data_IF_631059547782
#
_entry.id   IF_631059547782
#
_cell.length_a   1.000
_cell.length_b   1.000
_cell.length_c   1.000
_cell.angle_alpha   90.00
_cell.angle_beta   90.00
_cell.angle_gamma   90.00
#
_symmetry.space_group_name_H-M   'P 1'
#
loop_
_entity.id
_entity.type
_entity.pdbx_description
1 polymer ?
#
# COMPACT_ATOMS: atom_id res chain seq x y z
N UNK A 1 34.31 -9.07 2.58
CA UNK A 1 33.19 -7.99 3.81
C UNK A 1 34.15 -6.82 4.33
N UNK A 2 33.62 -5.80 4.24
CA UNK A 2 33.77 -4.67 4.50
C UNK A 2 34.23 -4.17 6.30
N UNK A 3 35.03 -3.13 6.56
CA UNK A 3 34.78 -3.12 8.19
C UNK A 3 35.11 -1.72 7.98
N UNK A 4 34.32 -0.75 9.55
CA UNK A 4 33.77 0.69 9.18
C UNK A 4 34.57 0.79 10.39
N UNK A 5 35.52 1.88 11.01
CA UNK A 5 35.78 2.26 12.35
C UNK A 5 35.81 3.75 12.97
N UNK A 6 35.17 4.29 13.72
CA UNK A 6 34.61 5.50 13.89
C UNK A 6 34.81 5.70 15.36
N UNK A 7 36.22 6.20 15.84
CA UNK A 7 36.49 6.43 17.08
C UNK A 7 36.67 5.88 17.92
N UNK A 8 36.90 4.06 17.45
CA UNK A 8 37.80 3.18 18.07
C UNK A 8 37.00 1.72 18.35
N UNK A 9 35.07 2.44 18.26
CA UNK A 9 34.17 0.97 17.73
C UNK A 9 33.91 1.31 16.21
N UNK A 10 33.57 -0.24 16.07
CA UNK A 10 34.31 -0.93 14.45
C UNK A 10 32.97 -1.66 13.98
N UNK A 11 32.47 -1.87 12.86
CA UNK A 11 31.59 -2.43 12.60
C UNK A 11 31.41 -3.14 11.53
N UNK A 12 31.08 -4.40 11.07
CA UNK A 12 31.40 -4.95 9.27
C UNK A 12 30.08 -4.97 8.91
N UNK A 13 30.25 -5.09 7.77
CA UNK A 13 29.23 -5.27 6.05
C UNK A 13 29.88 -5.93 5.22
N UNK A 14 28.18 -6.45 4.71
CA UNK A 14 29.31 -7.52 3.25
C UNK A 14 29.30 -6.38 2.02
N UNK A 15 30.31 -6.80 1.28
CA UNK A 15 30.43 -5.94 0.07
C UNK A 15 30.43 -6.49 -0.84
N UNK A 16 29.10 -7.79 -1.06
CA UNK A 16 29.09 -8.85 -1.99
C UNK A 16 29.99 -8.91 -3.23
N UNK A 17 31.49 -9.07 -2.63
CA UNK A 17 33.09 -9.18 -3.90
C UNK A 17 33.37 -10.00 -2.71
N UNK A 18 33.58 -10.98 -4.09
CA UNK A 18 34.81 -12.34 -3.93
C UNK A 18 36.22 -11.93 -4.46
N UNK A 19 37.01 -12.73 -4.07
CA UNK A 19 38.48 -12.52 -4.63
C UNK A 19 39.41 -13.41 -3.79
N UNK A 20 39.70 -14.25 -4.85
CA UNK A 20 40.84 -15.26 -4.02
C UNK A 20 41.76 -15.18 -3.22
N UNK A 21 42.21 -15.75 -2.03
CA UNK A 21 43.39 -15.49 -1.18
C UNK A 21 44.73 -14.71 -1.42
N UNK A 22 45.19 -15.31 -2.64
CA UNK A 22 46.24 -15.15 -3.20
C UNK A 22 46.33 -13.79 -3.95
N UNK A 23 45.16 -13.33 -4.45
CA UNK A 23 45.04 -11.92 -5.11
C UNK A 23 44.55 -10.74 -4.50
N UNK A 24 44.86 -10.99 -3.16
CA UNK A 24 44.37 -9.97 -1.98
C UNK A 24 45.26 -9.28 -1.38
N UNK A 25 45.89 -8.25 -1.03
CA UNK A 25 46.55 -7.25 -0.58
C UNK A 25 46.01 -6.74 0.67
N UNK A 26 46.17 -7.10 1.87
CA UNK A 26 45.66 -7.18 3.25
C UNK A 26 45.69 -5.94 3.56
N UNK A 27 47.41 -5.53 3.51
CA UNK A 27 47.50 -4.02 3.75
C UNK A 27 47.10 -3.36 2.86
N UNK A 28 46.63 -3.13 1.66
CA UNK A 28 46.39 -2.12 1.09
C UNK A 28 44.87 -2.27 1.38
N UNK A 29 44.34 -3.42 1.23
CA UNK A 29 42.46 -3.08 1.24
C UNK A 29 42.13 -3.52 -0.32
N UNK A 30 43.28 -4.05 -1.48
CA UNK A 30 42.89 -4.26 -2.55
C UNK A 30 43.36 -5.50 -3.29
N UNK A 31 42.90 -5.70 -4.32
CA UNK A 31 43.01 -6.68 -5.33
C UNK A 31 44.44 -6.67 -5.84
N UNK A 32 45.51 -7.69 -5.92
CA UNK A 32 47.00 -7.53 -6.24
C UNK A 32 46.96 -7.74 -7.65
N UNK A 33 46.16 -8.32 -8.49
CA UNK A 33 46.47 -8.82 -9.95
C UNK A 33 45.51 -7.60 -10.62
N UNK A 34 45.94 -7.46 -12.15
CA UNK A 34 45.79 -6.81 -13.06
C UNK A 34 44.62 -6.89 -14.31
N UNK A 35 43.98 -8.17 -13.65
CA UNK A 35 43.26 -8.77 -14.61
C UNK A 35 41.78 -7.72 -14.43
N UNK A 36 40.46 -8.00 -15.37
CA UNK A 36 39.73 -7.20 -16.05
C UNK A 36 38.65 -7.11 -14.32
N UNK A 37 38.83 -8.53 -13.68
CA UNK A 37 38.27 -8.65 -13.02
C UNK A 37 38.32 -7.75 -11.69
N UNK A 38 39.78 -7.95 -11.23
CA UNK A 38 40.47 -7.54 -10.15
C UNK A 38 40.78 -5.98 -10.35
N UNK A 39 40.26 -5.26 -11.62
CA UNK A 39 40.43 -3.80 -11.72
C UNK A 39 38.72 -3.22 -11.27
N UNK A 40 38.30 -4.46 -11.74
CA UNK A 40 36.86 -3.95 -11.56
C UNK A 40 36.00 -3.71 -10.22
N UNK A 41 36.81 -5.07 -9.08
CA UNK A 41 37.14 -5.23 -7.61
C UNK A 41 36.98 -4.05 -7.15
N UNK A 42 38.79 -3.58 -7.69
CA UNK A 42 39.57 -2.61 -6.72
C UNK A 42 38.69 -0.90 -6.79
N UNK A 43 38.07 -1.22 -8.02
CA UNK A 43 36.82 0.39 -9.05
C UNK A 43 35.93 0.68 -7.76
N UNK A 44 35.24 -0.77 -7.47
CA UNK A 44 34.45 -1.00 -6.60
C UNK A 44 34.30 -0.87 -5.32
N UNK A 45 35.75 -0.90 -4.58
CA UNK A 45 36.36 -0.95 -3.38
C UNK A 45 36.37 0.91 -3.13
N UNK A 46 37.05 1.19 -4.72
CA UNK A 46 37.51 3.02 -4.33
C UNK A 46 35.76 3.81 -4.22
N UNK A 47 34.73 3.26 -4.89
CA UNK A 47 33.48 3.88 -5.28
C UNK A 47 32.90 4.04 -3.35
N UNK A 48 33.05 2.24 -3.09
CA UNK A 48 32.57 2.92 -1.68
C UNK A 48 33.30 3.43 -0.54
N UNK A 49 34.93 3.42 -0.78
CA UNK A 49 35.79 4.45 -0.06
C UNK A 49 35.10 5.81 -0.48
N UNK A 50 34.55 5.74 -1.28
CA UNK A 50 34.09 7.32 -1.86
C UNK A 50 33.04 7.92 -0.83
N UNK A 51 31.95 7.00 -1.36
CA UNK A 51 30.53 6.61 -0.53
C UNK A 51 30.58 7.10 0.87
N UNK A 52 31.35 6.37 1.17
CA UNK A 52 31.95 6.26 2.99
C UNK A 52 32.24 7.56 3.46
N UNK A 53 33.22 8.68 2.68
CA UNK A 53 33.33 9.50 2.99
C UNK A 53 32.80 10.63 2.82
N UNK A 54 32.33 10.68 1.89
CA UNK A 54 30.71 11.69 1.41
C UNK A 54 29.80 11.53 3.03
N UNK A 55 29.77 10.17 3.36
CA UNK A 55 28.80 9.92 4.18
C UNK A 55 28.93 10.63 5.40
N UNK A 56 30.33 9.98 5.51
CA UNK A 56 30.74 10.80 7.09
C UNK A 56 30.80 12.38 7.27
N UNK A 57 31.43 13.02 6.29
CA UNK A 57 31.08 14.25 6.06
C UNK A 57 29.57 15.25 6.30
N UNK A 58 28.88 14.97 5.19
CA UNK A 58 27.29 15.04 5.76
C UNK A 58 26.78 14.39 7.22
N UNK A 59 26.90 13.49 7.77
CA UNK A 59 26.60 13.26 9.00
C UNK A 59 27.32 14.46 9.76
N UNK A 60 28.32 14.60 9.77
CA UNK A 60 29.38 15.10 10.51
C UNK A 60 28.53 16.65 10.52
N UNK A 61 28.15 17.29 9.57
CA UNK A 61 27.46 18.48 9.24
C UNK A 61 26.13 18.60 9.76
N UNK A 62 25.75 17.74 10.19
CA UNK A 62 23.80 17.44 10.26
C UNK A 62 23.87 17.11 11.63
N UNK A 63 24.86 15.92 12.25
CA UNK A 63 24.53 15.63 13.62
C UNK A 63 25.54 16.15 14.79
N UNK A 64 26.52 16.28 14.52
CA UNK A 64 27.60 16.44 15.77
C UNK A 64 28.37 15.73 16.08
N UNK A 65 27.93 14.40 15.86
CA UNK A 65 28.29 13.04 16.82
C UNK A 65 28.08 11.82 15.50
N UNK A 66 28.92 10.84 15.42
CA UNK A 66 28.94 9.84 14.52
C UNK A 66 29.28 8.40 14.70
N UNK A 67 28.48 7.56 14.79
CA UNK A 67 28.87 6.04 15.05
C UNK A 67 29.74 5.20 14.21
N UNK A 68 30.31 3.78 14.27
CA UNK A 68 30.28 3.26 12.99
C UNK A 68 29.20 2.83 12.59
N UNK A 69 28.09 2.12 13.51
CA UNK A 69 26.47 1.73 13.13
C UNK A 69 26.04 2.83 12.36
N UNK A 70 25.75 4.21 12.73
CA UNK A 70 25.39 5.06 12.04
C UNK A 70 25.47 5.16 10.39
N UNK A 71 26.99 5.23 10.11
CA UNK A 71 27.83 5.53 9.04
C UNK A 71 27.29 3.84 8.01
N UNK A 72 27.64 2.59 8.73
CA UNK A 72 27.00 1.63 7.92
C UNK A 72 25.84 1.56 7.78
N UNK A 73 24.48 2.35 8.15
CA UNK A 73 23.12 2.18 7.95
C UNK A 73 23.11 3.46 7.46
N UNK A 74 23.93 4.41 6.65
CA UNK A 74 24.39 5.50 5.83
C UNK A 74 24.53 4.60 4.38
N UNK A 75 25.31 4.18 4.44
CA UNK A 75 25.67 3.29 3.42
C UNK A 75 25.03 2.20 2.84
N UNK A 76 24.34 0.90 3.85
CA UNK A 76 23.00 0.34 3.21
C UNK A 76 22.20 0.84 2.91
N UNK A 77 21.80 2.32 3.30
CA UNK A 77 20.77 3.41 2.73
C UNK A 77 21.38 3.82 1.24
N UNK A 78 22.73 3.56 0.62
CA UNK A 78 23.51 4.30 -0.19
C UNK A 78 23.62 3.24 -1.50
N UNK A 79 23.49 1.54 -1.18
CA UNK A 79 23.51 0.70 -1.67
C UNK A 79 21.83 0.54 -2.43
N UNK A 80 21.23 0.75 -1.91
CA UNK A 80 19.94 0.80 -2.08
C UNK A 80 19.70 2.14 -3.00
N UNK A 81 20.09 2.95 -3.27
CA UNK A 81 20.52 4.37 -3.70
C UNK A 81 20.46 4.00 -4.96
N UNK A 82 21.17 2.81 -5.59
CA UNK A 82 21.04 2.38 -7.14
C UNK A 82 19.69 2.23 -7.53
N UNK A 83 18.49 1.97 -6.13
CA UNK A 83 17.37 1.63 -7.36
C UNK A 83 16.90 3.00 -6.80
N UNK A 84 16.94 4.12 -6.78
CA UNK A 84 16.33 5.51 -6.17
C UNK A 84 15.28 5.96 -7.33
N UNK A 85 14.30 5.21 -8.18
CA UNK A 85 13.62 4.88 -9.21
C UNK A 85 12.15 4.91 -8.47
N UNK A 86 11.24 6.18 -9.35
CA UNK A 86 10.13 5.70 -9.12
C UNK A 86 9.50 4.22 -9.34
N UNK A 87 9.24 3.49 -10.26
CA UNK A 87 8.94 2.38 -10.65
C UNK A 87 9.38 1.44 -9.63
N UNK A 88 10.66 1.46 -9.10
CA UNK A 88 11.33 0.55 -8.44
C UNK A 88 10.64 0.35 -7.16
N UNK A 89 10.76 1.29 -6.28
CA UNK A 89 10.47 1.87 -5.68
C UNK A 89 8.58 1.24 -5.07
N UNK A 90 7.57 1.67 -6.06
CA UNK A 90 6.70 0.90 -6.38
C UNK A 90 6.34 -0.38 -6.53
N UNK A 91 7.36 -0.75 -7.27
CA UNK A 91 7.83 -2.41 -7.09
C UNK A 91 7.69 -3.06 -6.12
N UNK A 92 8.48 -2.61 -5.17
CA UNK A 92 9.11 -3.13 -3.90
C UNK A 92 7.60 -2.96 -3.18
N UNK A 93 6.56 -1.83 -2.92
CA UNK A 93 5.11 -2.31 -2.49
C UNK A 93 4.62 -2.65 -2.86
N UNK A 94 4.22 -2.99 -3.99
CA UNK A 94 3.85 -3.99 -4.15
C UNK A 94 3.67 -5.32 -4.30
N UNK A 95 5.00 -5.18 -3.87
CA UNK A 95 5.62 -7.07 -3.95
C UNK A 95 4.97 -7.60 -2.11
N UNK A 96 5.76 -6.57 -1.58
CA UNK A 96 5.09 -6.44 -0.16
C UNK A 96 3.41 -6.38 -0.08
N UNK A 97 2.98 -5.87 -0.31
CA UNK A 97 1.25 -6.01 -0.13
C UNK A 97 1.02 -7.13 -0.73
N UNK A 98 1.23 -8.43 -1.96
CA UNK A 98 0.98 -9.53 -2.81
C UNK A 98 1.63 -10.52 -0.70
N UNK A 99 2.68 -9.62 -0.54
CA UNK A 99 3.11 -11.44 0.36
C UNK A 99 2.24 -10.92 1.63
N UNK A 100 1.98 -9.72 2.01
CA UNK A 100 1.31 -9.55 3.42
C UNK A 100 -0.15 -10.22 2.88
N UNK A 101 -0.91 -10.72 1.80
CA UNK A 101 -2.04 -10.90 1.20
C UNK A 101 -2.67 -12.06 2.08
N UNK A 102 -3.96 -11.87 2.84
CA UNK A 102 -4.32 -12.65 3.92
C UNK A 102 -4.41 -12.70 5.46
N UNK A 103 -3.04 -11.98 5.25
CA UNK A 103 -2.50 -11.85 7.04
C UNK A 103 -2.96 -10.41 7.76
N UNK A 104 -2.16 -9.26 6.56
CA UNK A 104 -2.35 -8.26 6.85
C UNK A 104 -2.98 -7.09 5.24
N UNK A 105 -3.13 -7.59 4.67
CA UNK A 105 -3.82 -7.18 3.31
C UNK A 105 -4.84 -7.92 2.91
N UNK A 106 -6.33 -7.28 2.34
CA UNK A 106 -7.17 -8.05 1.84
C UNK A 106 -6.57 -8.26 -0.23
N UNK A 107 -7.06 -9.45 -0.44
CA UNK A 107 -6.76 -9.58 -1.89
C UNK A 107 -7.20 -8.13 -2.99
N UNK A 108 -8.34 -7.23 -2.32
CA UNK A 108 -8.98 -6.24 -3.12
C UNK A 108 -8.02 -5.07 -2.95
N UNK A 109 -7.04 -5.09 -1.55
CA UNK A 109 -6.16 -3.96 -1.64
C UNK A 109 -5.15 -3.91 -2.10
N UNK A 110 -4.50 -5.62 -2.80
CA UNK A 110 -3.75 -5.72 -3.17
C UNK A 110 -4.14 -5.39 -5.04
N UNK A 111 -4.79 -5.80 -5.18
CA UNK A 111 -5.32 -5.62 -6.97
C UNK A 111 -5.27 -4.11 -7.03
N UNK A 112 -5.55 -3.53 -5.93
CA UNK A 112 -5.29 -1.74 -6.33
C UNK A 112 -4.04 -1.67 -6.52
N UNK A 113 -3.17 -1.90 -5.51
CA UNK A 113 -1.71 -1.63 -5.74
C UNK A 113 -1.46 -1.65 -7.14
N UNK A 114 -1.53 -3.38 -7.65
CA UNK A 114 -1.19 -3.82 -8.45
C UNK A 114 -1.25 -2.98 -10.04
N UNK A 115 -3.14 -2.53 -9.96
CA UNK A 115 -3.33 -1.59 -10.98
C UNK A 115 -3.05 -0.39 -11.30
N UNK A 116 -2.70 -0.19 -9.90
CA UNK A 116 -2.28 1.75 -9.99
C UNK A 116 -1.06 1.72 -10.01
N UNK A 117 0.14 0.41 -9.94
CA UNK A 117 1.23 0.47 -10.59
C UNK A 117 1.54 0.22 -12.15
N UNK A 118 0.25 -0.68 -12.58
CA UNK A 118 0.35 -0.81 -13.93
C UNK A 118 -0.01 0.20 -14.80
N UNK A 119 -1.26 1.18 -14.52
CA UNK A 119 -1.22 2.88 -14.98
C UNK A 119 -0.06 3.80 -14.88
N UNK A 120 0.41 4.24 -13.80
CA UNK A 120 1.44 4.52 -13.45
C UNK A 120 3.07 4.21 -14.51
N UNK A 121 3.21 2.93 -14.80
CA UNK A 121 3.99 2.84 -16.08
C UNK A 121 3.85 3.06 -17.39
N UNK A 122 2.19 2.73 -17.59
CA UNK A 122 1.88 2.93 -18.85
C UNK A 122 1.63 4.52 -18.95
N UNK A 123 1.85 5.48 -18.38
CA UNK A 123 1.58 7.06 -18.19
C UNK A 123 2.68 7.52 -18.33
N UNK A 124 4.30 6.61 -17.65
CA UNK A 124 5.69 7.09 -18.07
C UNK A 124 5.87 6.67 -19.25
N UNK A 125 5.41 5.60 -20.16
CA UNK A 125 5.77 5.52 -21.02
C UNK A 125 5.55 6.30 -22.63
N UNK A 126 3.75 6.72 -22.29
CA UNK A 126 3.37 7.68 -23.20
C UNK A 126 3.69 8.97 -22.76
N UNK A 127 3.91 10.02 -21.73
CA UNK A 127 4.61 11.04 -21.30
C UNK A 127 5.43 11.09 -21.67
N UNK A 128 6.48 10.32 -21.02
CA UNK A 128 8.33 10.35 -21.01
C UNK A 128 8.68 9.65 -21.59
N UNK A 129 8.28 8.52 -22.44
CA UNK A 129 8.73 8.03 -23.37
C UNK A 129 9.97 7.33 -22.12
N UNK A 130 10.22 6.97 -21.41
CA UNK A 130 10.20 5.87 -20.01
C UNK A 130 9.88 5.26 -19.64
N UNK A 131 10.71 3.85 -19.18
CA UNK A 131 10.40 2.82 -18.37
C UNK A 131 10.14 3.17 -16.83
N UNK A 132 10.58 4.33 -16.31
CA UNK A 132 11.17 4.39 -14.85
C UNK A 132 11.65 6.29 -14.92
N UNK A 133 11.84 6.74 -14.00
CA UNK A 133 11.91 8.07 -13.47
C UNK A 133 12.77 8.25 -12.25
N UNK A 134 13.74 8.93 -12.46
CA UNK A 134 14.01 9.24 -11.10
C UNK A 134 13.27 9.82 -10.04
N UNK A 135 12.91 9.14 -8.70
CA UNK A 135 12.13 10.14 -7.23
C UNK A 135 12.26 11.16 -7.36
N UNK A 136 14.09 11.93 -7.47
CA UNK A 136 14.15 12.95 -7.19
C UNK A 136 13.42 13.79 -8.35
N UNK A 137 13.22 13.69 -9.65
CA UNK A 137 12.26 14.38 -10.98
C UNK A 137 10.78 14.34 -10.39
N UNK A 138 10.47 13.17 -9.46
CA UNK A 138 8.63 13.32 -8.93
C UNK A 138 8.25 15.35 -7.86
N UNK A 139 8.29 15.84 -8.85
CA UNK A 139 7.63 17.10 -8.22
C UNK A 139 6.39 17.34 -8.46
N UNK A 140 5.97 18.56 -8.03
CA UNK A 140 3.83 18.66 -7.90
C UNK A 140 3.54 18.90 -9.56
N UNK A 141 3.87 19.05 -10.69
CA UNK A 141 3.66 18.72 -11.95
C UNK A 141 3.93 17.68 -12.22
N UNK A 142 4.61 16.57 -12.49
CA UNK A 142 4.35 15.27 -12.38
C UNK A 142 3.08 14.47 -11.73
N UNK A 143 3.02 15.05 -10.56
CA UNK A 143 1.66 14.41 -9.42
C UNK A 143 0.18 15.17 -10.37
N UNK A 144 0.28 16.11 -10.98
CA UNK A 144 -1.04 17.10 -11.36
C UNK A 144 -0.78 16.21 -13.23
N UNK A 145 0.25 16.17 -13.51
CA UNK A 145 0.19 15.38 -15.13
C UNK A 145 -0.47 13.90 -14.95
N UNK A 146 0.26 13.18 -13.56
CA UNK A 146 -0.48 11.71 -13.67
C UNK A 146 -2.00 11.60 -13.05
N UNK A 147 -2.52 12.51 -12.30
CA UNK A 147 -3.84 12.75 -11.95
C UNK A 147 -4.78 12.95 -13.58
N UNK A 148 -4.31 14.11 -14.17
CA UNK A 148 -4.73 14.76 -15.55
C UNK A 148 -5.15 13.02 -16.52
N UNK A 149 -3.86 12.57 -16.66
CA UNK A 149 -3.33 11.40 -17.18
C UNK A 149 -4.59 10.09 -17.01
N UNK A 150 -5.19 9.97 -15.53
CA UNK A 150 -6.10 9.26 -15.28
C UNK A 150 -7.61 9.64 -15.46
N UNK A 151 -7.69 10.86 -15.53
CA UNK A 151 -8.85 11.87 -15.60
C UNK A 151 -9.32 11.61 -16.91
N UNK A 152 -8.30 12.05 -18.22
CA UNK A 152 -8.93 13.03 -19.23
C UNK A 152 -8.70 11.33 -20.58
N UNK A 153 -7.25 11.39 -20.06
CA UNK A 153 -6.78 10.06 -21.20
C UNK A 153 -7.32 8.50 -20.36
N UNK A 154 -7.64 8.23 -19.84
CA UNK A 154 -8.18 7.23 -19.62
C UNK A 154 -9.77 7.23 -18.90
N UNK A 155 -10.06 8.22 -18.53
CA UNK A 155 -11.81 8.65 -18.48
C UNK A 155 -11.83 7.77 -17.32
N UNK A 156 -11.22 8.30 -15.88
CA UNK A 156 -11.67 7.14 -14.99
C UNK A 156 -12.47 8.46 -14.24
N UNK A 157 -13.66 7.72 -14.05
CA UNK A 157 -14.77 8.21 -12.62
C UNK A 157 -13.52 9.09 -11.56
N UNK A 158 -13.99 10.15 -11.14
CA UNK A 158 -12.95 10.58 -9.79
C UNK A 158 -12.42 9.88 -8.42
N UNK A 159 -13.65 8.79 -8.25
CA UNK A 159 -13.19 7.69 -7.42
C UNK A 159 -12.52 6.75 -7.95
N UNK A 160 -12.34 6.38 -8.91
CA UNK A 160 -11.20 5.60 -9.58
C UNK A 160 -10.13 6.06 -9.51
N UNK A 161 -10.02 7.12 -10.10
CA UNK A 161 -8.91 7.94 -10.17
C UNK A 161 -8.31 8.53 -8.54
N UNK A 162 -8.93 8.81 -7.91
CA UNK A 162 -8.58 8.80 -6.30
C UNK A 162 -8.02 7.24 -5.50
N UNK A 163 -8.34 5.85 -6.43
CA UNK A 163 -8.03 4.61 -5.87
C UNK A 163 -6.81 4.76 -6.63
N UNK A 164 -6.11 4.87 -7.82
CA UNK A 164 -5.27 5.23 -8.15
C UNK A 164 -4.20 5.62 -7.67
N UNK A 165 -4.56 7.42 -7.50
CA UNK A 165 -4.00 8.40 -7.06
C UNK A 165 -2.88 7.91 -5.47
N UNK A 166 -3.61 7.15 -4.36
CA UNK A 166 -3.63 6.62 -3.12
C UNK A 166 -2.59 5.95 -3.10
N UNK A 167 -2.38 4.47 -3.69
CA UNK A 167 -1.22 4.03 -3.97
C UNK A 167 0.41 4.55 -3.94
N UNK A 168 0.35 5.71 -5.62
CA UNK A 168 1.24 6.28 -5.54
C UNK A 168 1.61 7.10 -4.48
N UNK A 169 0.77 8.04 -3.73
CA UNK A 169 1.39 8.68 -2.80
C UNK A 169 1.66 8.10 -1.32
N UNK A 170 1.44 6.89 -1.09
CA UNK A 170 2.05 5.81 -0.30
C UNK A 170 3.36 5.61 -0.74
N UNK A 171 3.61 5.76 -1.79
CA UNK A 171 5.24 5.11 -2.39
C UNK A 171 5.63 6.32 -2.10
N UNK A 172 5.65 7.25 -2.78
CA UNK A 172 5.96 9.28 -2.12
C UNK A 172 6.61 9.30 -0.84
N UNK A 173 5.42 9.10 0.03
CA UNK A 173 5.50 8.45 1.39
C UNK A 173 6.60 8.18 2.06
N UNK A 174 7.10 6.68 1.35
CA UNK A 174 8.15 5.39 1.89
C UNK A 174 9.47 6.63 1.17
N UNK A 175 9.42 7.08 0.11
CA UNK A 175 10.64 7.37 -0.49
C UNK A 175 11.07 8.86 0.22
N UNK A 176 9.95 9.33 0.58
CA UNK A 176 9.99 10.46 1.81
C UNK A 176 10.95 9.80 3.00
N UNK A 177 10.73 9.08 3.46
CA UNK A 177 10.66 8.58 4.70
C UNK A 177 12.45 7.70 4.84
N UNK A 178 12.69 7.13 3.02
CA UNK A 178 13.73 6.81 3.12
C UNK A 178 14.92 8.31 2.24
N UNK A 179 14.56 9.19 2.49
CA UNK A 179 15.10 10.33 2.87
C UNK A 179 15.83 10.20 0.46
N UNK A 180 15.07 10.07 -0.16
CA UNK A 180 15.38 10.03 -1.52
C UNK A 180 14.75 11.48 -2.06
N UNK A 181 13.23 11.56 -1.66
CA UNK A 181 12.65 12.54 -1.41
C UNK A 181 13.26 14.06 -0.43
N UNK A 182 13.11 15.17 -0.90
CA UNK A 182 13.35 16.42 0.12
C UNK A 182 11.99 16.30 0.83
N UNK A 183 11.31 16.86 -0.61
CA UNK A 183 10.07 18.00 -0.16
C UNK A 183 8.78 16.70 -0.94
N UNK A 184 7.56 16.80 -0.18
CA UNK A 184 6.33 16.67 -0.37
C UNK A 184 5.82 16.92 -1.75
N UNK A 185 6.08 16.29 -3.03
CA UNK A 185 5.79 16.23 -4.39
C UNK A 185 3.92 16.48 -4.16
N UNK A 186 3.14 15.56 -3.48
CA UNK A 186 1.51 15.49 -2.91
C UNK A 186 1.46 17.08 -2.63
N UNK A 187 2.06 17.73 -2.03
CA UNK A 187 1.79 19.35 -0.76
C UNK A 187 0.47 19.60 -0.96
N UNK A 188 0.18 20.04 -2.32
CA UNK A 188 -1.29 20.38 -1.97
C UNK A 188 -2.17 19.81 -3.67
N UNK A 189 -1.75 18.96 -3.65
CA UNK A 189 -2.32 17.82 -4.49
C UNK A 189 -4.12 17.67 -3.49
N UNK A 190 -5.00 18.11 -4.24
CA UNK A 190 -6.21 17.73 -3.90
C UNK A 190 -7.47 17.35 -4.26
N UNK A 191 -7.40 15.95 -3.76
CA UNK A 191 -8.51 15.04 -4.48
C UNK A 191 -9.52 15.23 -4.59
N UNK A 192 -10.06 15.12 -6.09
CA UNK A 192 -11.84 15.62 -6.18
C UNK A 192 -12.58 14.98 -5.13
N UNK A 193 -13.86 15.90 -4.48
CA UNK A 193 -14.03 15.51 -3.34
C UNK A 193 -15.50 14.75 -4.44
N UNK A 194 -15.64 13.27 -3.94
CA UNK A 194 -16.81 12.74 -4.34
C UNK A 194 -18.30 12.43 -3.56
N UNK A 195 -19.27 13.00 -3.64
CA UNK A 195 -20.60 13.14 -3.23
C UNK A 195 -21.28 12.22 -3.69
N UNK A 196 -21.17 11.13 -2.63
CA UNK A 196 -21.74 9.87 -3.42
C UNK A 196 -23.57 9.99 -3.03
N UNK A 197 -24.29 9.87 -3.61
CA UNK A 197 -25.32 10.22 -3.66
C UNK A 197 -26.01 8.48 -3.59
N UNK A 198 -26.12 7.97 -2.20
CA UNK A 198 -26.95 6.96 -1.65
C UNK A 198 -28.44 6.43 -2.39
N UNK A 199 -28.58 5.78 -2.52
CA UNK A 199 -29.79 5.49 -3.46
C UNK A 199 -30.46 4.97 -1.81
N UNK A 200 -31.72 5.37 -1.47
CA UNK A 200 -32.58 5.05 -0.55
C UNK A 200 -34.00 4.26 -0.91
N UNK A 201 -34.76 3.66 0.03
CA UNK A 201 -36.00 3.46 -0.58
C UNK A 201 -36.96 3.91 0.34
N UNK A 202 -38.05 4.42 -0.13
CA UNK A 202 -39.16 5.21 1.19
C UNK A 202 -40.24 3.76 1.92
N UNK A 203 -40.91 4.11 2.42
CA UNK A 203 -41.69 3.15 3.39
C UNK A 203 -42.63 2.50 2.13
N UNK A 204 -43.63 3.45 1.26
CA UNK A 204 -44.14 2.96 0.25
C UNK A 204 -43.50 1.74 -0.69
N UNK A 205 -42.25 2.36 -1.29
CA UNK A 205 -41.61 1.52 -2.11
C UNK A 205 -40.93 0.48 -1.24
N UNK A 206 -40.75 0.10 0.05
CA UNK A 206 -40.85 -0.75 0.85
C UNK A 206 -41.91 -2.04 0.76
N UNK A 207 -42.98 -1.33 1.13
CA UNK A 207 -44.10 -1.89 1.10
C UNK A 207 -44.79 -2.80 -0.13
N UNK A 208 -44.78 -1.77 -1.51
CA UNK A 208 -44.47 -1.99 -2.64
C UNK A 208 -44.00 -3.47 -3.02
N UNK A 209 -42.10 -3.50 -3.06
CA UNK A 209 -41.63 -4.83 -2.61
C UNK A 209 -42.11 -5.43 -1.89
N UNK A 210 -43.16 -5.78 -0.76
CA UNK A 210 -43.62 -6.72 0.22
C UNK A 210 -44.71 -7.76 -0.53
N UNK A 211 -45.50 -7.08 -0.99
CA UNK A 211 -46.58 -7.56 -2.23
C UNK A 211 -46.09 -7.94 -3.25
N UNK A 212 -44.92 -7.58 -4.46
CA UNK A 212 -44.85 -7.68 -5.40
C UNK A 212 -44.28 -9.25 -5.51
N UNK A 213 -44.96 -10.30 -6.07
CA UNK A 213 -44.65 -11.71 -6.63
C UNK A 213 -43.63 -11.88 -7.72
N UNK A 214 -42.34 -11.83 -7.67
CA UNK A 214 -41.34 -12.28 -8.62
C UNK A 214 -41.73 -13.86 -9.48
N UNK A 215 -41.55 -13.37 -10.93
CA UNK A 215 -41.76 -14.69 -11.44
C UNK A 215 -40.34 -16.11 -10.77
N UNK A 216 -39.44 -15.78 -10.28
CA UNK A 216 -38.69 -16.51 -10.14
C UNK A 216 -38.54 -16.85 -8.67
N UNK A 217 -38.49 -18.09 -8.26
CA UNK A 217 -38.26 -18.34 -6.82
C UNK A 217 -37.09 -18.07 -6.27
N UNK A 218 -35.97 -18.12 -6.62
CA UNK A 218 -34.48 -17.06 -6.10
C UNK A 218 -33.88 -15.43 -6.21
N UNK A 219 -35.52 -15.31 -6.80
CA UNK A 219 -35.81 -13.25 -6.65
C UNK A 219 -36.64 -13.06 -5.92
N UNK A 220 -37.62 -14.20 -5.35
CA UNK A 220 -38.54 -13.47 -3.85
C UNK A 220 -37.33 -14.19 -3.11
N UNK A 221 -36.75 -15.39 -3.01
CA UNK A 221 -36.09 -14.96 -1.89
C UNK A 221 -35.05 -14.40 -1.42
N UNK A 222 -34.40 -13.31 -2.68
CA UNK A 222 -33.51 -12.47 -2.52
C UNK A 222 -34.46 -11.13 -2.25
N UNK A 223 -35.72 -10.56 -2.46
CA UNK A 223 -36.19 -9.86 -1.83
C UNK A 223 -36.71 -10.03 -0.15
N UNK A 224 -37.28 -11.41 -0.19
CA UNK A 224 -37.48 -11.84 1.42
C UNK A 224 -36.10 -11.60 2.58
N UNK A 225 -34.97 -12.18 1.70
CA UNK A 225 -33.73 -11.22 2.31
C UNK A 225 -33.44 -10.06 2.52
N UNK A 226 -33.87 -8.77 1.92
CA UNK A 226 -33.69 -8.05 1.33
C UNK A 226 -34.42 -7.23 2.37
N UNK A 227 -35.91 -7.49 2.39
CA UNK A 227 -36.64 -7.52 3.57
C UNK A 227 -36.76 -7.30 4.90
N UNK A 228 -36.18 -8.98 5.30
CA UNK A 228 -36.00 -9.21 6.51
C UNK A 228 -34.51 -8.38 6.97
N UNK A 229 -33.26 -7.86 6.33
CA UNK A 229 -32.73 -7.40 6.54
C UNK A 229 -32.80 -5.10 6.47
N UNK A 230 -34.21 -5.15 5.98
CA UNK A 230 -34.21 -3.61 6.17
C UNK A 230 -34.53 -3.79 7.48
N UNK A 231 -35.56 -4.56 7.91
CA UNK A 231 -36.68 -4.65 9.19
C UNK A 231 -35.78 -4.67 10.37
N UNK A 232 -34.91 -5.88 10.24
CA UNK A 232 -33.80 -6.34 11.01
C UNK A 232 -32.00 -5.13 11.59
N UNK A 233 -32.01 -4.24 10.50
CA UNK A 233 -30.87 -3.58 10.16
C UNK A 233 -29.48 -4.63 10.23
N UNK A 234 -29.98 -6.00 10.14
CA UNK A 234 -28.55 -6.67 10.27
C UNK A 234 -27.92 -6.62 8.89
N UNK A 235 -26.45 -6.49 8.26
CA UNK A 235 -25.91 -6.30 7.03
C UNK A 235 -25.58 -7.35 6.54
N UNK A 236 -26.16 -7.17 5.55
CA UNK A 236 -25.45 -8.38 3.94
C UNK A 236 -24.58 -9.64 4.34
N UNK A 237 -23.32 -8.94 4.99
CA UNK A 237 -22.24 -9.79 5.13
C UNK A 237 -22.37 -11.09 6.39
N UNK A 238 -23.48 -10.40 7.34
CA UNK A 238 -23.97 -11.01 8.61
C UNK A 238 -24.82 -11.85 8.11
N UNK A 239 -25.75 -11.47 7.69
CA UNK A 239 -27.35 -12.47 6.94
C UNK A 239 -26.38 -13.51 5.98
N UNK A 240 -25.94 -13.39 5.30
CA UNK A 240 -24.98 -13.97 4.46
C UNK A 240 -24.92 -15.78 5.39
N UNK A 241 -24.47 -15.47 6.67
CA UNK A 241 -23.72 -16.29 7.35
C UNK A 241 -24.89 -16.44 8.86
N UNK A 242 -25.50 -16.37 8.62
CA UNK A 242 -27.03 -16.48 9.56
C UNK A 242 -27.35 -17.84 9.48
N UNK A 243 -27.19 -18.77 10.44
CA UNK A 243 -27.77 -19.94 10.77
C UNK A 243 -29.24 -20.10 11.37
N UNK A 244 -29.84 -21.19 11.33
CA UNK A 244 -31.32 -21.03 12.13
C UNK A 244 -31.18 -21.04 13.63
N UNK A 245 -29.39 -21.58 14.35
CA UNK A 245 -29.59 -21.21 15.47
C UNK A 245 -29.23 -20.50 16.54
N UNK A 246 -29.32 -19.28 15.00
CA UNK A 246 -28.71 -18.10 15.52
C UNK A 246 -30.11 -17.34 15.97
N UNK A 247 -31.51 -17.63 15.57
CA UNK A 247 -32.94 -17.00 15.22
C UNK A 247 -33.40 -17.72 16.58
N UNK A 248 -33.81 -16.90 17.76
CA UNK A 248 -34.54 -16.79 19.13
C UNK A 248 -35.59 -16.36 18.53
N UNK A 249 -36.79 -17.39 19.18
CA UNK A 249 -38.29 -16.76 19.54
C UNK A 249 -38.59 -16.80 21.12
N UNK A 250 -39.04 -15.25 20.84
CA UNK A 250 -39.55 -14.94 22.44
C UNK A 250 -40.66 -15.42 22.84
N UNK A 251 -41.17 -14.73 23.64
CA UNK A 251 -42.06 -15.60 24.22
C UNK A 251 -43.42 -14.61 23.82
N UNK A 252 -42.60 -13.27 23.44
CA UNK A 252 -43.88 -11.73 22.94
C UNK A 252 -43.92 -11.83 21.58
N UNK A 253 -43.70 -12.90 20.76
CA UNK A 253 -43.58 -13.29 19.65
C UNK A 253 -42.39 -12.47 18.96
N UNK A 254 -41.42 -11.68 19.54
CA UNK A 254 -40.56 -11.15 19.11
C UNK A 254 -39.38 -12.35 18.68
N UNK A 255 -38.55 -12.16 17.44
CA UNK A 255 -37.70 -12.59 16.81
C UNK A 255 -36.77 -12.16 16.93
N UNK A 256 -35.30 -12.75 17.94
CA UNK A 256 -33.78 -12.51 17.63
C UNK A 256 -33.22 -12.70 16.75
N UNK A 257 -32.41 -12.17 16.36
CA UNK A 257 -31.17 -13.01 15.60
C UNK A 257 -29.87 -12.51 16.19
N UNK A 258 -29.29 -13.43 17.02
CA UNK A 258 -28.01 -13.37 18.16
C UNK A 258 -26.44 -13.67 17.16
N UNK A 259 -25.73 -12.72 17.02
CA UNK A 259 -24.17 -12.82 16.04
C UNK A 259 -23.65 -13.29 17.12
N UNK A 260 -22.68 -14.28 17.53
CA UNK A 260 -21.15 -14.32 18.29
C UNK A 260 -20.86 -13.47 17.61
N UNK A 261 -19.90 -12.52 18.24
CA UNK A 261 -18.81 -11.84 18.23
C UNK A 261 -17.51 -12.39 18.74
N UNK A 262 -16.64 -11.91 18.23
CA UNK A 262 -15.26 -12.40 18.57
C UNK A 262 -14.57 -12.09 19.87
N UNK A 263 -15.48 -10.92 20.54
CA UNK A 263 -15.55 -10.44 21.40
C UNK A 263 -15.99 -10.57 22.73
N UNK A 264 -16.87 -11.93 22.69
CA UNK A 264 -17.71 -12.56 23.44
C UNK A 264 -19.25 -11.58 23.84
N UNK A 265 -19.31 -10.61 23.31
CA UNK A 265 -20.83 -9.79 23.21
C UNK A 265 -21.34 -10.55 22.00
N UNK A 266 -22.17 -10.89 22.23
CA UNK A 266 -23.57 -10.80 21.11
C UNK A 266 -24.35 -9.79 20.56
N UNK A 267 -24.35 -9.25 19.16
CA UNK A 267 -24.91 -8.39 19.12
C UNK A 267 -26.76 -8.79 18.71
N UNK A 268 -27.65 -8.07 18.97
CA UNK A 268 -29.27 -8.68 19.11
C UNK A 268 -29.97 -7.78 17.52
N UNK A 269 -30.34 -8.49 16.76
CA UNK A 269 -31.12 -7.79 15.62
C UNK A 269 -32.65 -8.27 16.19
N UNK A 270 -33.08 -7.43 16.98
CA UNK A 270 -34.74 -7.86 17.03
C UNK A 270 -35.96 -7.33 16.17
N UNK A 271 -36.63 -8.14 15.91
CA UNK A 271 -37.82 -8.04 14.75
C UNK A 271 -38.98 -7.65 16.03
N UNK A 272 -40.00 -6.29 16.23
CA UNK A 272 -41.19 -6.52 17.05
C UNK A 272 -42.05 -6.92 15.47
N UNK A 273 -43.06 -7.59 16.00
CA UNK A 273 -44.13 -7.39 14.74
C UNK A 273 -44.77 -6.49 14.42
N UNK A 274 -44.79 -6.25 12.89
CA UNK A 274 -45.37 -4.96 12.40
C UNK A 274 -47.29 -5.07 13.02
N UNK A 275 -47.23 -4.15 13.83
CA UNK A 275 -48.40 -3.43 13.79
C UNK A 275 -48.89 -2.53 13.22
N UNK A 276 -49.55 -2.51 12.17
CA UNK A 276 -50.59 -1.71 11.52
C UNK A 276 -51.16 -0.95 12.68
N UNK A 277 -51.05 0.15 12.84
CA UNK A 277 -52.11 1.01 13.35
C UNK A 277 -52.42 1.64 12.01
N UNK A 278 -53.58 0.79 12.15
CA UNK A 278 -54.52 2.08 10.97
C UNK A 278 -54.57 3.03 12.12
N UNK A 279 -54.91 4.35 11.29
CA UNK A 279 -55.60 5.34 11.47
C UNK A 279 -57.56 5.38 11.26
#
# INVERSE_FOLDING_TARGET
MGRISVDGESTAFSTGLDVLPQGWDAGKGLATGKSAEETSINKQIESYKAEIARHYKALLETRGYLTAESLKNALKGSELKQNNTLTGEFAALVEEKKLAMGILVTASTYVKYAVAYRHLKDFLHQKYHADDISLGQVDFAFIEAYAYYLKIDLQMAPRTVNTNMKPLRTTIKRALNKGFIRQDPFFDYRPEKITVKRRWLSMDEIECLMRVQMKRATANFVRDMFLFSTFTGIAYADLKNLQYENIQKQADGIVDCLKPSKDGNSILYSIAPYSRKHP
#
